data_IF_485168420766
#
_entry.id   IF_485168420766
#
_cell.length_a   1.000
_cell.length_b   1.000
_cell.length_c   1.000
_cell.angle_alpha   90.00
_cell.angle_beta   90.00
_cell.angle_gamma   90.00
#
_symmetry.space_group_name_H-M   'P 1'
#
loop_
_entity.id
_entity.type
_entity.pdbx_description
1 polymer ?
#
# COMPACT_ATOMS: atom_id res chain seq x y z
N UNK A 1 -30.25 12.24 23.15
CA UNK A 1 -28.60 12.08 22.81
C UNK A 1 -27.62 13.20 21.84
N UNK A 2 -26.77 13.05 22.31
CA UNK A 2 -26.18 14.12 21.11
C UNK A 2 -25.52 13.99 20.13
N UNK A 3 -25.14 15.28 18.65
CA UNK A 3 -25.38 15.03 17.99
C UNK A 3 -23.57 13.95 17.51
N UNK A 4 -22.90 14.16 18.25
CA UNK A 4 -22.06 14.03 18.77
C UNK A 4 -21.69 12.32 19.11
N UNK A 5 -22.89 11.76 19.64
CA UNK A 5 -22.75 10.43 20.35
C UNK A 5 -23.40 9.67 18.95
N UNK A 6 -24.66 9.77 18.12
CA UNK A 6 -24.77 9.84 16.75
C UNK A 6 -23.84 9.51 16.23
N UNK A 7 -23.30 10.50 15.65
CA UNK A 7 -21.73 10.22 14.72
C UNK A 7 -20.90 8.78 15.12
N UNK A 8 -20.41 8.90 16.48
CA UNK A 8 -19.97 7.56 16.80
C UNK A 8 -20.40 6.10 17.01
N UNK A 9 -21.68 6.41 16.44
CA UNK A 9 -22.12 4.89 16.36
C UNK A 9 -21.58 4.75 14.52
N UNK A 10 -21.52 5.90 13.98
CA UNK A 10 -21.30 5.31 12.74
C UNK A 10 -19.55 4.79 12.34
N UNK A 11 -19.05 5.01 13.40
CA UNK A 11 -17.59 4.76 13.40
C UNK A 11 -16.92 3.18 14.08
N UNK A 12 -16.50 2.84 13.07
CA UNK A 12 -16.14 1.58 13.05
C UNK A 12 -14.49 1.39 13.67
N UNK A 13 -13.80 0.53 14.78
CA UNK A 13 -12.80 0.62 14.73
C UNK A 13 -11.78 -0.02 13.65
N UNK A 14 -10.66 0.41 13.76
CA UNK A 14 -9.55 -0.06 12.75
C UNK A 14 -9.91 0.61 11.59
N UNK A 15 -11.38 1.15 10.82
CA UNK A 15 -11.60 1.83 9.96
C UNK A 15 -11.04 3.68 9.90
N UNK A 16 -11.06 4.17 8.47
CA UNK A 16 -10.32 5.30 8.43
C UNK A 16 -11.19 6.33 7.66
N UNK A 17 -11.74 7.52 7.75
CA UNK A 17 -12.50 7.96 7.55
C UNK A 17 -11.96 9.97 6.60
N UNK A 18 -12.50 10.12 5.51
CA UNK A 18 -11.76 11.16 5.65
C UNK A 18 -12.74 12.44 6.18
N UNK A 19 -12.53 13.85 6.35
CA UNK A 19 -13.55 14.53 6.71
C UNK A 19 -14.81 14.51 6.27
N UNK A 20 -15.16 14.27 4.77
CA UNK A 20 -15.49 14.46 3.71
C UNK A 20 -17.13 13.24 3.56
N UNK A 21 -16.34 12.27 4.25
CA UNK A 21 -16.78 11.01 5.05
C UNK A 21 -17.93 11.06 5.82
N UNK A 22 -17.24 11.77 7.13
CA UNK A 22 -18.16 11.91 7.97
C UNK A 22 -19.12 13.27 7.68
N UNK A 23 -19.35 13.71 7.28
CA UNK A 23 -20.59 14.73 6.28
C UNK A 23 -21.61 14.13 6.16
N UNK A 24 -21.57 13.15 6.14
CA UNK A 24 -22.85 11.99 5.78
C UNK A 24 -23.90 12.31 7.56
N UNK A 25 -23.33 12.29 8.36
CA UNK A 25 -23.73 11.74 9.67
C UNK A 25 -23.34 13.36 10.68
N UNK A 26 -22.94 14.30 10.47
CA UNK A 26 -22.67 15.38 11.24
C UNK A 26 -22.88 16.32 10.40
N UNK A 27 -23.84 17.69 11.01
CA UNK A 27 -23.70 19.49 10.29
C UNK A 27 -22.82 20.11 10.76
N UNK A 28 -22.04 19.25 11.66
CA UNK A 28 -20.66 20.24 12.49
C UNK A 28 -19.30 19.66 12.42
N UNK A 29 -18.99 18.83 11.31
CA UNK A 29 -17.93 17.59 10.81
C UNK A 29 -16.65 18.62 11.96
N UNK A 30 -16.43 20.19 11.78
CA UNK A 30 -14.85 20.26 12.37
C UNK A 30 -14.86 20.04 13.81
N UNK A 31 -16.34 20.32 14.39
CA UNK A 31 -15.96 20.75 16.03
C UNK A 31 -16.32 19.04 16.71
N UNK A 32 -17.42 18.16 15.82
CA UNK A 32 -16.83 17.17 16.13
C UNK A 32 -15.56 15.82 15.73
N UNK A 33 -15.29 15.88 15.02
CA UNK A 33 -13.61 15.99 14.98
C UNK A 33 -12.57 16.23 15.61
N UNK A 34 -12.97 17.53 16.25
CA UNK A 34 -11.84 18.14 17.17
C UNK A 34 -12.27 17.72 18.57
N UNK A 35 -13.87 17.17 18.87
CA UNK A 35 -13.99 16.45 20.01
C UNK A 35 -13.81 14.67 20.47
N UNK A 36 -13.79 14.31 18.55
CA UNK A 36 -13.68 12.71 18.71
C UNK A 36 -11.99 12.50 18.66
N UNK A 37 -10.99 13.55 18.51
CA UNK A 37 -9.71 13.64 18.61
C UNK A 37 -9.26 14.02 20.11
N UNK A 38 -9.66 15.00 20.56
CA UNK A 38 -9.42 15.15 22.03
C UNK A 38 -9.72 13.97 22.66
N UNK A 39 -10.90 13.43 22.87
CA UNK A 39 -11.22 12.21 23.72
C UNK A 39 -10.60 10.83 23.12
N UNK A 40 -10.21 10.85 22.18
CA UNK A 40 -9.02 9.34 21.63
C UNK A 40 -9.81 8.45 20.69
N UNK A 41 -11.40 8.80 20.65
CA UNK A 41 -12.22 7.70 19.49
C UNK A 41 -11.19 8.26 18.07
N UNK A 42 -10.87 8.98 17.74
CA UNK A 42 -10.40 9.19 16.41
C UNK A 42 -8.76 9.77 16.55
N UNK A 43 -7.75 9.44 15.78
CA UNK A 43 -6.38 9.51 15.58
C UNK A 43 -6.29 9.80 14.09
N UNK A 44 -5.51 11.50 13.87
CA UNK A 44 -5.57 11.98 12.40
C UNK A 44 -4.36 11.17 11.96
N UNK A 45 -4.34 10.71 10.92
CA UNK A 45 -3.47 9.70 10.32
C UNK A 45 -2.95 10.36 9.04
N UNK A 46 -3.49 11.63 8.67
CA UNK A 46 -3.35 12.67 7.61
C UNK A 46 -3.50 13.89 7.80
N UNK A 47 -3.39 14.82 6.42
CA UNK A 47 -4.27 16.00 5.73
C UNK A 47 -5.50 15.24 5.74
N UNK A 48 -6.80 15.76 6.29
CA UNK A 48 -7.90 15.37 6.08
C UNK A 48 -8.51 13.89 6.18
N UNK A 49 -7.64 13.06 6.96
CA UNK A 49 -7.89 11.61 6.95
C UNK A 49 -7.84 11.38 8.54
N UNK A 50 -8.90 10.52 9.10
CA UNK A 50 -8.93 9.94 10.74
C UNK A 50 -9.08 8.61 10.51
N UNK A 51 -8.42 7.83 11.91
CA UNK A 51 -8.70 6.72 11.76
C UNK A 51 -9.49 6.39 13.34
N UNK A 52 -10.31 5.32 13.25
CA UNK A 52 -10.57 4.58 14.72
C UNK A 52 -9.85 3.96 14.84
N UNK A 53 -8.92 3.94 16.28
CA UNK A 53 -8.25 3.30 16.58
C UNK A 53 -9.02 2.13 17.11
N UNK A 54 -8.18 0.44 17.12
CA UNK A 54 -8.80 -0.48 17.24
C UNK A 54 -8.26 -1.05 18.76
N UNK A 55 -8.90 -1.55 19.80
CA UNK A 55 -8.27 -2.25 20.68
C UNK A 55 -7.90 -3.61 20.66
N UNK A 56 -6.45 -3.81 21.00
CA UNK A 56 -5.83 -4.73 20.66
C UNK A 56 -5.11 -5.62 22.20
N UNK A 57 -4.89 -6.80 22.81
CA UNK A 57 -3.91 -7.54 23.82
C UNK A 57 -3.14 -6.55 24.16
N UNK A 58 -2.44 -5.54 23.78
CA UNK A 58 -1.30 -4.73 23.07
C UNK A 58 -1.32 -3.27 23.49
N UNK A 59 -2.68 -2.99 23.73
CA UNK A 59 -3.73 -1.81 23.59
C UNK A 59 -3.98 -0.79 22.25
N UNK A 60 -3.95 0.08 21.95
CA UNK A 60 -4.45 0.72 20.84
C UNK A 60 -3.60 0.62 19.75
N UNK A 61 -4.36 0.41 18.66
CA UNK A 61 -3.60 0.20 17.16
C UNK A 61 -3.87 0.99 16.27
N UNK A 62 -3.09 1.15 15.21
CA UNK A 62 -3.43 1.83 14.08
C UNK A 62 -4.66 1.32 13.48
N UNK A 63 -5.29 1.88 12.37
CA UNK A 63 -5.49 1.11 11.02
C UNK A 63 -4.60 0.33 10.31
N UNK A 64 -5.30 -0.50 9.39
CA UNK A 64 -4.11 -0.83 8.83
C UNK A 64 -3.93 -0.13 7.46
N UNK A 65 -2.28 0.01 7.00
CA UNK A 65 -1.81 0.83 6.39
C UNK A 65 -2.99 1.04 4.74
N UNK A 66 -3.38 -0.31 4.26
CA UNK A 66 -4.39 -0.39 3.15
C UNK A 66 -5.91 0.25 3.26
N UNK A 67 -6.14 0.16 5.00
CA UNK A 67 -7.68 0.77 5.15
C UNK A 67 -7.11 2.33 4.89
N UNK A 68 -5.82 2.82 5.78
CA UNK A 68 -5.12 4.34 5.74
C UNK A 68 -4.96 5.08 4.21
N UNK A 69 -4.64 3.85 3.17
CA UNK A 69 -4.23 4.26 1.52
C UNK A 69 -5.77 4.20 1.17
N UNK A 70 -6.94 3.77 1.41
CA UNK A 70 -7.88 3.71 0.90
C UNK A 70 -8.41 5.01 0.63
N UNK A 71 -8.27 5.56 2.09
CA UNK A 71 -9.00 6.20 2.98
C UNK A 71 -8.17 7.88 1.64
N UNK A 72 -6.85 7.62 2.39
CA UNK A 72 -6.00 8.74 1.70
C UNK A 72 -6.51 8.95 0.11
N UNK A 73 -6.44 8.20 -0.53
CA UNK A 73 -6.93 8.07 -2.36
C UNK A 73 -8.64 8.01 -2.69
N UNK A 74 -9.17 7.64 -1.71
CA UNK A 74 -10.50 7.50 -2.01
C UNK A 74 -10.90 6.94 -3.33
N UNK A 75 -9.56 5.85 -3.61
CA UNK A 75 -9.75 4.76 -4.20
C UNK A 75 -9.53 3.07 -4.06
N UNK A 76 -9.86 1.86 -4.08
CA UNK A 76 -9.20 0.77 -3.60
C UNK A 76 -8.49 0.43 -4.42
N UNK A 77 -8.44 0.93 -5.76
CA UNK A 77 -7.24 0.35 -6.92
C UNK A 77 -6.04 0.87 -6.40
N UNK A 78 -5.45 0.16 -5.54
CA UNK A 78 -3.82 0.08 -4.90
C UNK A 78 -3.34 -0.79 -4.76
N UNK A 79 -1.79 -0.86 -5.15
CA UNK A 79 -1.10 -2.28 -4.62
C UNK A 79 -0.04 -1.98 -3.73
N UNK A 80 -0.17 -2.14 -2.51
CA UNK A 80 0.71 -2.35 -1.42
C UNK A 80 1.55 -3.18 -1.89
N UNK A 81 2.93 -2.20 -1.94
CA UNK A 81 4.20 -3.41 -1.82
C UNK A 81 5.48 -3.05 -0.95
N UNK A 82 5.91 -3.94 0.46
CA UNK A 82 6.87 -3.88 0.86
C UNK A 82 8.22 -4.27 0.05
N UNK A 83 9.34 -3.58 -0.06
CA UNK A 83 10.43 -3.91 -1.18
C UNK A 83 11.06 -4.85 0.60
N UNK A 84 10.84 -5.17 1.42
CA UNK A 84 11.32 -6.48 2.27
C UNK A 84 10.73 -7.91 1.82
N UNK A 85 9.39 -7.73 0.81
CA UNK A 85 8.77 -8.86 0.39
C UNK A 85 9.42 -9.69 -0.41
N UNK A 86 10.66 -9.27 -1.28
CA UNK A 86 11.44 -10.01 -2.19
C UNK A 86 12.25 -11.24 -1.66
N UNK A 87 12.54 -10.80 0.03
CA UNK A 87 13.21 -12.18 0.73
C UNK A 87 12.52 -13.34 0.16
N UNK A 88 11.12 -13.24 0.27
CA UNK A 88 10.34 -14.64 0.22
C UNK A 88 10.17 -15.11 -1.83
N UNK A 89 10.75 -14.09 -2.14
CA UNK A 89 11.43 -14.91 -3.67
C UNK A 89 12.83 -15.54 -3.91
N UNK A 90 13.46 -15.64 -2.37
CA UNK A 90 14.79 -16.66 -2.70
C UNK A 90 15.75 -15.77 -3.38
N UNK A 91 15.97 -14.43 -3.70
CA UNK A 91 16.68 -14.10 -4.79
C UNK A 91 17.67 -13.34 -4.14
N UNK A 92 18.45 -14.03 -3.01
CA UNK A 92 19.25 -13.32 -2.31
C UNK A 92 18.93 -11.67 -1.98
N UNK A 93 18.06 -11.10 -1.73
CA UNK A 93 17.72 -9.55 -1.01
C UNK A 93 17.52 -9.96 0.48
N UNK A 94 17.78 -9.26 1.20
CA UNK A 94 17.71 -9.60 2.69
C UNK A 94 17.71 -8.10 3.65
N UNK A 95 17.32 -7.47 2.96
CA UNK A 95 17.51 -5.74 3.18
C UNK A 95 16.36 -5.40 3.70
N UNK A 96 16.09 -4.66 5.42
CA UNK A 96 14.63 -4.51 5.96
C UNK A 96 14.27 -3.40 5.34
N UNK A 97 13.20 -3.02 4.45
CA UNK A 97 12.95 -1.62 4.33
C UNK A 97 11.93 -0.71 5.32
N UNK A 98 11.69 -0.25 5.87
CA UNK A 98 10.48 0.66 6.70
C UNK A 98 9.67 1.30 5.96
N UNK A 99 9.81 1.74 4.59
CA UNK A 99 8.78 2.67 3.52
C UNK A 99 8.50 1.77 2.71
N UNK A 100 6.98 1.63 2.64
CA UNK A 100 6.31 0.81 1.85
C UNK A 100 6.20 1.47 0.51
N UNK A 101 5.96 1.13 -0.51
CA UNK A 101 5.28 1.50 -1.86
C UNK A 101 3.90 1.22 -2.85
N UNK A 102 2.92 2.39 -2.45
CA UNK A 102 1.70 2.50 -2.93
C UNK A 102 1.72 2.72 -4.63
N UNK A 103 1.52 1.42 -5.09
CA UNK A 103 1.02 1.69 -6.78
C UNK A 103 -0.31 2.20 -7.16
N UNK A 104 -0.39 3.35 -7.41
CA UNK A 104 -1.63 4.18 -7.36
C UNK A 104 -2.05 4.40 -8.62
N UNK A 105 -3.52 5.18 -9.00
CA UNK A 105 -3.85 5.56 -10.04
C UNK A 105 -3.70 7.39 -10.37
N UNK A 106 -3.98 7.55 -8.74
CA UNK A 106 -4.07 8.94 -8.66
C UNK A 106 -2.96 9.84 -8.03
N UNK A 107 -2.25 9.64 -7.10
CA UNK A 107 -1.28 10.76 -6.39
C UNK A 107 0.19 9.86 -6.98
N UNK A 108 1.12 10.76 -6.65
CA UNK A 108 2.72 10.55 -6.90
C UNK A 108 3.39 11.30 -5.83
N UNK A 109 4.62 10.50 -5.42
CA UNK A 109 4.94 11.28 -4.37
C UNK A 109 4.96 10.42 -3.01
N UNK A 110 6.01 11.37 -1.86
CA UNK A 110 6.08 10.94 -0.71
C UNK A 110 5.10 11.39 0.50
N UNK A 111 4.48 10.52 1.39
CA UNK A 111 3.34 10.93 2.05
C UNK A 111 3.27 10.39 3.53
N UNK A 112 2.82 10.75 4.79
CA UNK A 112 3.19 10.82 6.14
C UNK A 112 1.49 10.01 6.36
N UNK A 113 1.59 9.12 6.69
CA UNK A 113 0.26 7.82 6.87
C UNK A 113 0.70 7.46 8.06
N UNK A 114 -0.29 8.53 9.22
CA UNK A 114 0.22 7.88 10.87
C UNK A 114 1.34 7.43 10.94
N UNK A 115 2.63 8.63 11.24
CA UNK A 115 3.39 8.63 11.35
C UNK A 115 4.33 7.96 10.44
N UNK A 116 4.34 7.23 9.30
CA UNK A 116 5.20 6.33 8.41
C UNK A 116 5.17 7.40 7.60
N UNK A 117 6.25 7.25 6.99
CA UNK A 117 6.23 7.59 5.72
C UNK A 117 5.97 6.32 4.45
N UNK A 118 5.57 6.89 3.07
CA UNK A 118 4.85 6.02 2.12
C UNK A 118 5.09 6.56 1.01
N UNK A 119 5.51 5.66 -0.14
CA UNK A 119 6.27 6.28 -1.33
C UNK A 119 4.49 5.77 -2.32
N UNK A 120 4.32 6.76 -2.75
CA UNK A 120 2.69 6.75 -3.83
C UNK A 120 3.74 6.90 -4.86
N UNK A 121 3.50 5.86 -5.96
CA UNK A 121 3.83 5.91 -7.71
C UNK A 121 2.45 5.65 -8.12
N UNK A 122 2.16 6.67 -8.85
CA UNK A 122 1.48 6.90 -10.22
C UNK A 122 1.74 5.73 -11.17
N UNK A 123 0.84 4.79 -11.54
CA UNK A 123 0.91 3.87 -13.02
C UNK A 123 -0.08 4.01 -13.18
N UNK A 124 0.06 3.75 -14.84
CA UNK A 124 -1.19 4.06 -15.72
C UNK A 124 -2.14 2.99 -15.47
N UNK A 125 -1.56 1.43 -14.89
CA UNK A 125 -2.17 0.37 -14.17
C UNK A 125 -1.70 -0.13 -13.03
N UNK A 126 -2.59 -1.16 -12.03
CA UNK A 126 -2.24 -2.15 -11.22
C UNK A 126 -2.89 -3.02 -10.60
N UNK A 127 -1.93 -3.87 -11.09
CA UNK A 127 -2.51 -5.31 -10.52
C UNK A 127 -3.60 -5.36 -8.88
N UNK A 128 -4.28 -6.19 -9.29
CA UNK A 128 -5.54 -6.95 -7.89
C UNK A 128 -4.76 -6.85 -6.79
N UNK A 129 -4.19 -7.79 -7.03
CA UNK A 129 -3.48 -8.53 -5.86
C UNK A 129 -2.27 -8.65 -6.47
N UNK A 130 -1.02 -8.92 -5.13
CA UNK A 130 0.45 -9.28 -5.03
C UNK A 130 0.42 -10.61 -4.75
N UNK A 131 0.64 -11.04 -5.73
CA UNK A 131 1.10 -12.43 -6.47
C UNK A 131 2.40 -12.73 -6.57
N UNK A 132 3.07 -13.78 -6.20
CA UNK A 132 4.45 -13.79 -6.57
C UNK A 132 4.67 -13.77 -8.02
N UNK A 133 3.74 -13.38 -8.90
CA UNK A 133 4.97 -12.77 -9.75
C UNK A 133 4.12 -11.65 -10.27
N UNK A 134 3.45 -11.19 -9.46
CA UNK A 134 3.53 -9.64 -9.38
C UNK A 134 4.55 -8.99 -8.73
N UNK A 135 4.90 -9.37 -7.24
CA UNK A 135 6.41 -9.61 -6.59
C UNK A 135 7.80 -9.10 -7.62
N UNK A 136 7.18 -10.66 -8.41
CA UNK A 136 8.70 -10.50 -9.35
C UNK A 136 8.92 -9.50 -10.33
N UNK A 137 7.50 -9.25 -11.25
CA UNK A 137 7.91 -8.06 -12.04
C UNK A 137 7.85 -6.65 -11.23
N UNK A 138 7.61 -6.81 -9.61
CA UNK A 138 7.70 -5.48 -9.24
C UNK A 138 9.43 -4.76 -8.78
N UNK A 139 10.10 -6.21 -8.28
CA UNK A 139 11.36 -6.48 -7.82
C UNK A 139 12.05 -6.10 -9.56
N UNK A 140 12.26 -6.59 -10.74
CA UNK A 140 12.55 -6.78 -12.18
C UNK A 140 12.69 -5.16 -12.09
N UNK A 141 11.05 -4.46 -12.26
CA UNK A 141 10.93 -3.32 -12.97
C UNK A 141 11.67 -2.04 -11.79
N UNK A 142 11.94 -2.40 -10.14
CA UNK A 142 12.92 -1.40 -9.39
C UNK A 142 14.02 -1.98 -8.72
N UNK A 143 14.91 -3.22 -9.77
CA UNK A 143 16.41 -3.26 -9.62
C UNK A 143 16.86 -1.99 -9.35
N UNK A 144 16.65 -1.03 -9.68
CA UNK A 144 17.86 0.27 -9.80
C UNK A 144 17.71 0.67 -8.39
N UNK A 145 16.37 0.64 -7.49
CA UNK A 145 16.58 0.97 -6.68
C UNK A 145 16.74 0.58 -5.34
N UNK A 146 17.10 -0.95 -5.14
CA UNK A 146 17.35 -1.85 -4.19
C UNK A 146 18.77 -0.81 -3.63
N UNK A 147 18.93 -1.21 -2.43
CA UNK A 147 20.24 -1.40 -1.90
C UNK A 147 21.02 -2.46 -2.05
N UNK A 148 20.63 -3.45 -2.22
CA UNK A 148 21.28 -4.78 -3.50
C UNK A 148 22.04 -4.30 -4.49
N UNK A 149 22.96 -5.30 -4.46
CA UNK A 149 23.55 -5.31 -6.04
C UNK A 149 23.08 -5.54 -7.22
N UNK A 150 22.39 -4.78 -8.54
CA UNK A 150 21.64 -5.42 -9.73
C UNK A 150 22.64 -6.32 -10.10
N UNK A 151 23.79 -6.72 -10.25
CA UNK A 151 24.51 -7.54 -11.03
C UNK A 151 24.21 -8.98 -10.02
N UNK A 152 23.72 -9.11 -9.22
CA UNK A 152 23.86 -10.18 -7.99
C UNK A 152 22.59 -10.65 -8.41
N UNK A 153 21.71 -9.65 -8.35
CA UNK A 153 20.18 -9.96 -7.70
C UNK A 153 19.63 -10.29 -9.22
N UNK A 154 19.92 -9.31 -10.78
CA UNK A 154 19.47 -9.76 -11.56
C UNK A 154 19.27 -11.29 -11.66
N UNK A 155 20.38 -11.91 -11.82
CA UNK A 155 20.91 -13.07 -12.52
C UNK A 155 20.01 -14.38 -11.51
N UNK A 156 19.61 -14.31 -10.55
CA UNK A 156 18.94 -15.03 -9.46
C UNK A 156 17.19 -14.65 -9.49
N UNK A 157 17.03 -13.39 -10.08
CA UNK A 157 16.04 -13.20 -10.13
C UNK A 157 15.10 -13.65 -11.33
N UNK A 158 15.81 -13.75 -12.37
CA UNK A 158 15.91 -14.61 -13.75
C UNK A 158 15.50 -15.57 -13.92
N UNK A 159 17.03 -16.40 -12.91
CA UNK A 159 16.85 -18.12 -12.83
C UNK A 159 15.24 -18.16 -11.82
N UNK A 160 14.99 -17.61 -10.98
CA UNK A 160 13.32 -17.65 -10.16
C UNK A 160 12.41 -17.51 -11.22
N UNK A 161 12.20 -16.50 -12.03
CA UNK A 161 11.11 -16.52 -12.86
C UNK A 161 11.06 -17.35 -13.95
N UNK A 162 12.39 -18.66 -14.39
CA UNK A 162 12.01 -19.48 -14.96
C UNK A 162 11.48 -20.40 -14.57
N UNK A 163 11.17 -21.07 -12.88
CA UNK A 163 10.55 -22.04 -12.46
C UNK A 163 9.15 -21.14 -12.02
N UNK A 164 8.31 -20.40 -12.51
CA UNK A 164 7.08 -19.95 -12.28
C UNK A 164 6.50 -20.22 -13.40
N UNK A 165 4.80 -19.84 -13.22
CA UNK A 165 4.19 -19.96 -14.39
C UNK A 165 4.20 -18.92 -15.14
N UNK A 166 5.27 -19.13 -16.52
CA UNK A 166 4.86 -18.35 -17.94
C UNK A 166 3.81 -17.67 -18.13
N UNK A 167 2.79 -17.69 -18.25
CA UNK A 167 1.47 -17.24 -18.68
C UNK A 167 1.33 -15.93 -17.21
N UNK A 168 1.30 -16.36 -16.60
CA UNK A 168 1.02 -15.32 -15.15
C UNK A 168 1.85 -14.06 -14.90
N UNK A 169 3.20 -14.73 -15.38
CA UNK A 169 4.97 -13.63 -15.31
C UNK A 169 3.94 -12.68 -16.40
N UNK A 170 4.03 -13.29 -17.55
CA UNK A 170 3.75 -12.09 -18.55
C UNK A 170 2.34 -11.33 -18.43
N UNK A 171 1.17 -11.75 -17.79
CA UNK A 171 -0.14 -11.34 -17.32
C UNK A 171 0.18 -10.23 -16.12
N UNK A 172 1.26 -10.53 -15.04
CA UNK A 172 1.40 -9.61 -14.26
C UNK A 172 2.40 -8.48 -14.87
N UNK A 173 3.15 -8.51 -15.66
CA UNK A 173 4.08 -8.04 -16.42
C UNK A 173 3.37 -7.08 -17.53
N UNK A 174 2.19 -7.43 -17.75
CA UNK A 174 0.97 -6.35 -18.58
C UNK A 174 0.49 -5.62 -17.44
N UNK A 175 -0.03 -6.60 -16.56
CA UNK A 175 -0.91 -5.48 -15.66
C UNK A 175 -0.33 -4.74 -14.59
N UNK A 176 0.80 -4.38 -14.58
CA UNK A 176 2.24 -3.57 -14.13
C UNK A 176 2.13 -2.46 -14.82
N UNK A 177 2.24 -2.73 -16.33
CA UNK A 177 2.82 -1.94 -17.53
C UNK A 177 3.91 -1.78 -16.69
N UNK A 178 4.63 -2.52 -17.34
CA UNK A 178 6.35 -2.12 -17.13
C UNK A 178 6.84 -2.77 -18.30
N UNK A 179 7.58 -1.76 -18.85
CA UNK A 179 8.17 -2.10 -20.17
C UNK A 179 9.28 -2.88 -20.00
N UNK A 180 9.89 -2.25 -18.89
CA UNK A 180 11.09 -3.10 -18.40
C UNK A 180 11.38 -4.21 -17.91
N UNK A 181 9.99 -4.17 -16.83
CA UNK A 181 9.86 -5.72 -16.69
C UNK A 181 9.50 -6.87 -17.51
N UNK A 182 8.36 -6.19 -18.60
CA UNK A 182 8.58 -7.17 -19.56
C UNK A 182 9.19 -7.77 -20.55
N UNK A 183 10.51 -6.87 -20.67
CA UNK A 183 11.28 -7.30 -21.33
C UNK A 183 12.39 -8.24 -20.87
N UNK A 184 12.57 -8.44 -19.44
CA UNK A 184 12.85 -9.10 -18.53
C UNK A 184 12.43 -10.44 -18.69
N UNK A 185 11.20 -9.87 -18.26
CA UNK A 185 10.05 -11.60 -18.20
C UNK A 185 10.06 -12.69 -19.56
N UNK A 186 10.12 -11.69 -20.90
CA UNK A 186 9.78 -12.57 -21.82
C UNK A 186 11.94 -13.02 -22.05
N UNK A 187 12.38 -12.07 -21.70
CA UNK A 187 14.28 -12.84 -21.75
C UNK A 187 13.86 -14.24 -20.46
N UNK A 188 13.52 -14.13 -19.44
CA UNK A 188 13.68 -15.30 -18.48
C UNK A 188 12.79 -16.67 -19.48
N UNK A 189 11.49 -16.41 -19.91
CA UNK A 189 10.74 -17.51 -20.32
C UNK A 189 10.68 -18.10 -21.96
N UNK A 190 11.70 -17.12 -21.96
CA UNK A 190 11.72 -17.88 -23.78
C UNK A 190 13.42 -18.55 -23.31
N UNK A 191 14.39 -18.77 -22.70
CA UNK A 191 15.49 -19.57 -22.26
C UNK A 191 15.00 -20.69 -21.55
#
# INVERSE_FOLDING_TARGET
MTALNDLKKHLQPGCAYRRQDLQRWSNSVDRHLQQLVKEGALEKAAGGVYMVPRETRFGLAPAALETLVQAFLKDDRFLVVSPSAYNGLGVGTTQLYNEPVVYNLKRHGRFKLDGRMVDFRRRPSVPRALTQEVLMVDLLHNLDRLAEDRAEVLPRALRRARTMDPGKLRQAAHDFASARARRLVDQAVAA
#
